data_IF_033885990953
#
_entry.id   IF_033885990953
#
_cell.length_a   1.000
_cell.length_b   1.000
_cell.length_c   1.000
_cell.angle_alpha   90.00
_cell.angle_beta   90.00
_cell.angle_gamma   90.00
#
_symmetry.space_group_name_H-M   'P 1'
#
loop_
_entity.id
_entity.type
_entity.pdbx_description
1 polymer ?
#
# COMPACT_ATOMS: atom_id res chain seq x y z
N UNK A 1 52.09 -64.62 -14.26
CA UNK A 1 52.68 -63.82 -12.92
C UNK A 1 53.19 -62.84 -13.50
N UNK A 2 53.32 -61.62 -13.03
CA UNK A 2 53.22 -61.02 -11.78
C UNK A 2 51.97 -60.27 -12.00
N UNK A 3 51.16 -60.60 -10.88
CA UNK A 3 49.98 -59.58 -10.35
C UNK A 3 50.38 -58.65 -9.75
N UNK A 4 50.75 -56.85 -10.28
CA UNK A 4 51.01 -56.27 -9.40
C UNK A 4 50.26 -55.34 -9.15
N UNK A 5 50.04 -55.96 -7.06
CA UNK A 5 48.71 -54.86 -6.48
C UNK A 5 48.99 -53.95 -6.61
N UNK A 6 48.19 -52.43 -6.16
CA UNK A 6 48.22 -50.95 -6.86
C UNK A 6 48.77 -50.76 -5.32
N UNK A 7 49.31 -49.67 -4.84
CA UNK A 7 49.94 -49.40 -3.56
C UNK A 7 48.51 -49.14 -2.65
N UNK A 8 48.83 -49.93 -1.98
CA UNK A 8 47.95 -48.91 -0.53
C UNK A 8 47.74 -47.57 -0.19
N UNK A 9 47.26 -46.86 -0.81
CA UNK A 9 47.20 -45.70 -0.58
C UNK A 9 46.51 -44.91 0.71
N UNK A 10 47.11 -45.88 2.34
CA UNK A 10 47.06 -44.99 3.72
C UNK A 10 46.65 -43.52 3.65
N UNK A 11 45.77 -42.92 4.01
CA UNK A 11 45.15 -41.88 3.59
C UNK A 11 45.57 -41.64 5.46
N UNK A 12 46.44 -40.92 6.08
CA UNK A 12 46.52 -40.43 6.98
C UNK A 12 45.47 -39.42 7.32
N UNK A 13 44.43 -39.87 7.66
CA UNK A 13 43.33 -38.75 8.55
C UNK A 13 43.56 -38.04 9.89
N UNK A 14 45.42 -38.91 10.93
CA UNK A 14 45.62 -37.99 12.30
C UNK A 14 45.72 -36.73 12.29
N UNK A 15 45.85 -36.01 10.94
CA UNK A 15 46.32 -34.59 10.90
C UNK A 15 44.97 -33.40 10.75
N UNK A 16 43.79 -34.47 10.40
CA UNK A 16 42.65 -33.51 9.46
C UNK A 16 41.79 -32.79 10.77
N UNK A 17 42.25 -32.25 11.36
CA UNK A 17 41.73 -31.76 12.64
C UNK A 17 40.47 -30.26 12.16
N UNK A 18 39.49 -30.99 11.55
CA UNK A 18 38.19 -30.32 10.67
C UNK A 18 37.66 -29.11 11.81
N UNK A 19 38.10 -29.31 13.38
CA UNK A 19 36.98 -28.52 14.58
C UNK A 19 37.23 -27.56 14.86
N UNK A 20 38.96 -27.23 14.75
CA UNK A 20 39.85 -25.99 15.42
C UNK A 20 39.61 -24.74 14.80
N UNK A 21 39.96 -24.68 13.40
CA UNK A 21 40.41 -23.54 12.68
C UNK A 21 39.29 -22.60 12.05
N UNK A 22 38.12 -22.98 12.36
CA UNK A 22 36.90 -22.53 11.60
C UNK A 22 36.39 -21.66 12.82
N UNK A 23 37.02 -20.56 13.00
CA UNK A 23 36.95 -19.33 13.69
C UNK A 23 36.18 -18.42 12.76
N UNK A 24 34.96 -18.98 12.54
CA UNK A 24 33.95 -17.90 12.10
C UNK A 24 33.35 -17.01 13.29
N UNK A 25 34.97 -16.32 13.22
CA UNK A 25 34.93 -15.29 14.61
C UNK A 25 33.22 -14.63 14.41
N UNK A 26 32.50 -14.59 14.95
CA UNK A 26 31.54 -13.70 14.95
C UNK A 26 31.98 -12.36 15.63
N UNK A 27 31.85 -11.60 14.85
CA UNK A 27 32.51 -10.03 15.54
C UNK A 27 31.89 -9.74 17.36
N UNK A 28 32.97 -9.90 18.12
CA UNK A 28 32.38 -9.64 19.15
C UNK A 28 32.05 -7.82 19.11
N UNK A 29 31.17 -7.70 19.09
CA UNK A 29 30.31 -6.36 19.57
C UNK A 29 30.58 -5.65 20.79
N UNK A 30 31.09 -4.73 21.34
CA UNK A 30 30.81 -4.07 22.30
C UNK A 30 29.39 -3.68 23.14
N UNK A 31 29.85 -3.80 24.03
CA UNK A 31 28.41 -3.33 25.11
C UNK A 31 27.61 -2.06 23.89
N UNK A 32 28.26 -0.93 23.66
CA UNK A 32 28.25 0.24 23.34
C UNK A 32 28.09 0.21 21.89
N UNK A 33 28.04 -0.90 20.92
CA UNK A 33 27.90 -1.15 19.24
C UNK A 33 26.23 -1.88 19.88
N UNK A 34 26.37 -2.89 20.92
CA UNK A 34 24.82 -3.63 20.63
C UNK A 34 23.99 -2.63 21.25
N UNK A 35 24.18 -1.40 22.53
CA UNK A 35 23.16 -0.56 22.93
C UNK A 35 23.26 0.51 21.84
N UNK A 36 23.95 0.69 20.73
CA UNK A 36 23.66 1.92 19.42
C UNK A 36 22.72 0.84 18.58
N UNK A 37 22.89 -0.26 18.42
CA UNK A 37 21.89 -1.05 17.34
C UNK A 37 20.72 -1.09 17.80
N UNK A 38 20.73 -1.34 19.38
CA UNK A 38 18.96 -1.40 20.04
C UNK A 38 18.40 -0.35 19.52
N UNK A 39 19.25 0.65 19.84
CA UNK A 39 18.63 2.30 20.02
C UNK A 39 18.01 2.49 18.28
N UNK A 40 18.64 2.05 17.51
CA UNK A 40 18.51 2.73 15.84
C UNK A 40 17.23 1.52 15.38
N UNK A 41 17.11 0.20 15.89
CA UNK A 41 16.05 -0.82 16.06
C UNK A 41 15.10 0.05 16.36
N UNK A 42 14.48 0.52 17.36
CA UNK A 42 13.88 1.05 18.27
C UNK A 42 13.28 2.11 17.27
N UNK A 43 14.05 3.24 16.98
CA UNK A 43 13.45 4.37 16.45
C UNK A 43 12.98 4.14 15.12
N UNK A 44 13.36 2.93 14.12
CA UNK A 44 13.01 2.41 13.17
C UNK A 44 11.65 1.44 13.21
N UNK A 45 11.61 0.78 13.91
CA UNK A 45 10.88 0.40 14.35
C UNK A 45 9.52 0.97 15.03
N UNK A 46 9.76 2.43 15.40
CA UNK A 46 8.22 3.11 15.70
C UNK A 46 8.32 4.39 14.68
N UNK A 47 9.43 4.26 13.92
CA UNK A 47 8.77 4.94 13.01
C UNK A 47 7.87 4.26 11.72
N UNK A 48 8.11 3.03 11.37
CA UNK A 48 7.48 2.12 10.55
C UNK A 48 6.00 1.77 11.16
N UNK A 49 6.39 1.89 13.04
CA UNK A 49 4.45 1.44 13.28
C UNK A 49 4.03 3.15 12.97
N UNK A 50 4.82 4.09 12.78
CA UNK A 50 4.11 5.53 12.95
C UNK A 50 2.92 5.78 11.25
N UNK A 51 4.10 5.54 10.47
CA UNK A 51 3.82 5.79 8.97
C UNK A 51 2.68 4.56 9.05
N UNK A 52 3.05 3.34 9.12
CA UNK A 52 2.11 2.16 9.86
C UNK A 52 0.43 3.11 10.05
N UNK A 53 0.25 3.39 11.18
CA UNK A 53 -0.81 3.96 11.67
C UNK A 53 -1.43 5.13 10.70
N UNK A 54 -0.34 6.27 10.06
CA UNK A 54 -0.93 6.92 9.13
C UNK A 54 -1.68 6.69 8.00
N UNK A 55 -0.80 5.84 7.31
CA UNK A 55 -0.99 5.05 5.82
C UNK A 55 -2.67 4.37 6.29
N UNK A 56 -2.86 3.51 7.92
CA UNK A 56 -4.19 2.98 8.20
C UNK A 56 -4.81 4.34 8.05
N UNK A 57 -5.16 5.15 8.48
CA UNK A 57 -6.25 6.47 8.95
C UNK A 57 -6.79 7.13 7.24
N UNK A 58 -5.36 6.68 6.70
CA UNK A 58 -5.57 7.62 5.15
C UNK A 58 -6.34 6.60 4.38
N UNK A 59 -6.45 5.42 4.63
CA UNK A 59 -7.05 4.74 4.03
C UNK A 59 -8.44 4.21 4.50
N UNK A 60 -8.96 3.94 5.84
CA UNK A 60 -9.51 4.21 6.31
C UNK A 60 -10.77 5.83 5.38
N UNK A 61 -10.15 6.99 5.81
CA UNK A 61 -10.53 7.97 5.48
C UNK A 61 -11.06 7.73 3.88
N UNK A 62 -10.04 7.45 3.06
CA UNK A 62 -10.25 7.21 1.87
C UNK A 62 -11.54 6.35 1.15
N UNK A 63 -11.90 5.22 1.95
CA UNK A 63 -12.71 4.29 2.44
C UNK A 63 -13.78 4.69 2.42
N UNK A 64 -14.08 5.94 3.54
CA UNK A 64 -15.25 6.30 4.22
C UNK A 64 -15.90 7.24 3.01
N UNK A 65 -14.94 7.81 2.61
CA UNK A 65 -15.72 9.09 1.58
C UNK A 65 -16.38 8.66 0.12
N UNK A 66 -15.73 6.84 -0.05
CA UNK A 66 -16.08 6.36 -1.23
C UNK A 66 -17.64 5.68 -1.13
N UNK A 67 -17.84 4.95 0.09
CA UNK A 67 -18.54 4.57 0.48
C UNK A 67 -20.12 5.50 0.78
N UNK A 68 -19.69 6.59 1.70
CA UNK A 68 -20.58 7.51 1.46
C UNK A 68 -20.75 8.09 0.51
N UNK A 69 -20.17 8.59 -0.47
CA UNK A 69 -20.45 9.09 -1.87
C UNK A 69 -21.68 7.87 -2.88
N UNK A 70 -21.15 6.58 -2.96
CA UNK A 70 -21.74 5.41 -3.60
C UNK A 70 -23.37 5.42 -2.64
N UNK A 71 -23.06 5.04 -1.48
CA UNK A 71 -24.41 5.49 -0.56
C UNK A 71 -25.78 6.47 -0.88
N UNK A 72 -25.05 7.92 -1.71
CA UNK A 72 -26.11 8.89 -2.20
C UNK A 72 -26.26 8.56 -3.91
N UNK A 73 -25.72 7.60 -3.97
CA UNK A 73 -26.15 7.52 -5.74
C UNK A 73 -26.90 6.41 -5.46
N UNK A 74 -28.16 6.58 -6.74
CA UNK A 74 -29.28 5.65 -6.69
C UNK A 74 -28.76 4.27 -7.31
N UNK A 75 -29.55 3.26 -7.31
CA UNK A 75 -29.00 1.99 -7.28
C UNK A 75 -28.65 1.17 -8.71
N UNK A 76 -29.21 2.14 -9.85
CA UNK A 76 -29.33 2.45 -11.06
C UNK A 76 -28.00 2.45 -11.68
N UNK A 77 -27.64 3.72 -11.07
CA UNK A 77 -25.86 4.22 -10.92
C UNK A 77 -25.36 3.55 -10.22
N UNK A 78 -24.91 3.05 -9.58
CA UNK A 78 -23.87 3.02 -8.33
C UNK A 78 -23.34 1.87 -9.40
N UNK A 79 -21.89 1.96 -9.36
CA UNK A 79 -21.21 1.62 -10.62
C UNK A 79 -20.34 0.07 -9.51
N UNK A 80 -20.53 0.01 -8.44
CA UNK A 80 -19.87 -0.82 -7.40
C UNK A 80 -20.46 -1.07 -6.24
N UNK A 81 -20.54 -2.44 -5.54
CA UNK A 81 -21.12 -2.06 -4.22
C UNK A 81 -20.86 -1.21 -3.21
N UNK A 82 -21.34 -0.41 -1.96
CA UNK A 82 -21.55 0.61 -1.16
C UNK A 82 -20.51 0.05 -0.42
N UNK A 83 -20.01 -1.58 -0.30
CA UNK A 83 -19.22 -2.11 0.59
C UNK A 83 -17.66 -2.14 -0.27
N UNK A 84 -17.34 -1.82 -1.29
CA UNK A 84 -16.55 -1.99 -2.36
C UNK A 84 -14.93 -1.30 -1.37
N UNK A 85 -15.45 0.03 -1.12
CA UNK A 85 -14.45 1.22 -0.67
C UNK A 85 -13.87 0.30 0.26
N UNK A 86 -14.64 -0.58 0.87
CA UNK A 86 -14.15 -1.08 2.60
C UNK A 86 -12.66 -1.73 2.51
N UNK A 87 -12.71 -2.59 1.39
CA UNK A 87 -11.56 -3.72 0.84
C UNK A 87 -10.52 -3.22 0.18
N UNK A 88 -10.48 -1.38 0.85
CA UNK A 88 -9.09 -0.91 0.54
C UNK A 88 -8.13 -1.41 1.68
N UNK A 89 -8.94 -1.94 3.01
CA UNK A 89 -8.10 -1.95 4.29
C UNK A 89 -7.57 -3.46 4.13
N UNK A 90 -7.66 -4.06 3.18
CA UNK A 90 -6.87 -5.00 2.89
C UNK A 90 -6.04 -4.87 1.88
N UNK A 91 -4.21 -5.32 2.26
CA UNK A 91 -3.05 -4.89 1.59
C UNK A 91 -3.58 -5.62 0.24
N UNK A 92 -3.19 -6.59 0.19
CA UNK A 92 -3.16 -7.30 -1.43
C UNK A 92 -4.68 -6.48 -2.70
N UNK A 93 -5.53 -6.33 -1.71
CA UNK A 93 -6.95 -5.96 -2.34
C UNK A 93 -6.63 -4.24 -2.32
N UNK A 94 -5.96 -3.63 -2.14
CA UNK A 94 -5.73 -2.48 -2.28
C UNK A 94 -4.91 -1.87 -3.49
N UNK A 95 -4.34 -2.68 -3.74
CA UNK A 95 -3.41 -2.23 -4.53
C UNK A 95 -4.96 -2.56 -6.44
N UNK A 96 -5.96 -3.21 -6.21
CA UNK A 96 -6.77 -3.00 -7.23
C UNK A 96 -7.81 -2.20 -7.25
N UNK A 97 -8.25 -1.96 -5.39
CA UNK A 97 -9.18 -1.52 -5.69
C UNK A 97 -9.19 0.15 -5.82
N UNK A 98 -7.73 0.09 -5.17
CA UNK A 98 -7.85 1.69 -5.36
C UNK A 98 -7.91 2.34 -6.64
N UNK A 99 -7.75 1.70 -8.22
CA UNK A 99 -8.06 2.13 -9.15
C UNK A 99 -9.50 2.33 -9.28
N UNK A 100 -10.23 1.35 -8.57
CA UNK A 100 -11.79 1.01 -8.88
C UNK A 100 -11.98 2.59 -8.09
N UNK A 101 -12.17 2.56 -7.22
CA UNK A 101 -12.20 3.35 -5.99
C UNK A 101 -12.10 5.10 -7.01
N UNK A 102 -10.83 5.52 -7.75
CA UNK A 102 -10.85 6.56 -8.33
C UNK A 102 -11.24 6.49 -9.13
N UNK A 103 -11.32 5.62 -10.66
CA UNK A 103 -12.31 6.10 -11.60
C UNK A 103 -13.39 5.51 -11.38
N UNK A 104 -14.40 4.77 -10.89
CA UNK A 104 -15.66 4.08 -11.07
C UNK A 104 -16.64 5.75 -10.39
N UNK A 105 -16.05 5.43 -8.59
CA UNK A 105 -16.86 6.31 -7.93
C UNK A 105 -17.15 8.21 -8.63
N UNK A 106 -15.77 9.02 -9.05
CA UNK A 106 -15.66 10.12 -9.19
C UNK A 106 -16.56 10.43 -10.77
N UNK A 107 -16.73 9.35 -11.67
CA UNK A 107 -17.19 9.15 -12.64
C UNK A 107 -18.47 9.17 -12.55
N UNK A 108 -19.40 8.25 -12.06
CA UNK A 108 -20.14 8.34 -11.22
C UNK A 108 -21.02 9.03 -10.50
N UNK A 109 -20.22 10.04 -9.88
CA UNK A 109 -20.90 11.01 -9.06
C UNK A 109 -21.04 12.25 -10.25
N UNK A 110 -20.16 12.57 -11.20
CA UNK A 110 -20.54 13.22 -12.07
C UNK A 110 -21.11 13.64 -12.86
N UNK A 111 -21.45 11.86 -13.35
CA UNK A 111 -22.74 11.88 -13.93
C UNK A 111 -23.80 11.49 -13.40
N UNK A 112 -23.65 11.56 -12.25
CA UNK A 112 -25.31 12.46 -11.40
C UNK A 112 -25.43 13.48 -11.21
N UNK A 113 -24.54 14.12 -11.07
CA UNK A 113 -24.82 15.85 -10.90
C UNK A 113 -24.98 16.74 -12.41
N UNK A 114 -24.32 15.88 -13.40
CA UNK A 114 -24.62 16.70 -14.59
C UNK A 114 -26.34 16.44 -14.81
N UNK A 115 -26.35 14.81 -14.40
CA UNK A 115 -28.25 14.54 -14.40
C UNK A 115 -29.15 15.29 -13.75
N UNK A 116 -28.58 16.46 -12.25
CA UNK A 116 -29.36 17.04 -11.63
C UNK A 116 -29.13 18.34 -12.00
N UNK A 117 -28.16 18.73 -13.31
CA UNK A 117 -28.23 20.12 -13.36
C UNK A 117 -27.28 21.16 -12.68
N UNK A 118 -26.40 20.39 -11.91
CA UNK A 118 -25.21 21.05 -11.65
C UNK A 118 -23.86 20.46 -11.85
N UNK A 119 -23.54 20.91 -12.90
CA UNK A 119 -22.00 20.37 -13.70
C UNK A 119 -21.11 20.94 -12.93
N UNK A 120 -20.33 19.98 -12.56
CA UNK A 120 -18.97 19.86 -11.89
C UNK A 120 -18.02 20.10 -12.83
N UNK A 121 -17.53 21.24 -12.28
CA UNK A 121 -15.95 21.85 -12.78
C UNK A 121 -14.80 20.30 -12.45
N UNK A 122 -14.52 20.24 -14.17
CA UNK A 122 -13.36 18.81 -14.27
C UNK A 122 -13.60 17.54 -13.31
N UNK A 123 -13.02 16.31 -13.79
CA UNK A 123 -13.03 15.08 -13.26
C UNK A 123 -13.45 14.41 -12.11
N UNK A 124 -13.76 15.54 -10.90
CA UNK A 124 -14.06 15.20 -9.67
C UNK A 124 -12.97 14.33 -8.98
N UNK A 125 -12.00 14.79 -9.46
CA UNK A 125 -10.53 14.10 -8.75
C UNK A 125 -10.07 12.83 -9.69
N UNK A 126 -11.00 12.06 -10.29
CA UNK A 126 -10.19 11.20 -11.00
C UNK A 126 -8.89 11.49 -11.30
N UNK A 127 -8.51 11.72 -12.43
CA UNK A 127 -7.05 12.10 -12.88
C UNK A 127 -6.00 12.16 -11.72
N UNK A 128 -6.42 12.91 -10.83
CA UNK A 128 -5.42 12.94 -9.66
C UNK A 128 -5.00 12.02 -9.18
N UNK A 129 -6.40 11.31 -8.78
CA UNK A 129 -6.26 9.67 -8.09
C UNK A 129 -5.52 9.13 -8.55
N UNK A 130 -5.86 8.72 -9.78
CA UNK A 130 -5.63 7.42 -10.81
C UNK A 130 -3.41 8.07 -10.94
N UNK A 131 -3.68 9.10 -10.86
CA UNK A 131 -2.03 9.69 -11.06
C UNK A 131 -1.08 9.55 -9.92
N UNK A 132 -1.83 9.80 -8.69
CA UNK A 132 -1.11 9.43 -7.25
C UNK A 132 -1.14 8.16 -7.05
N UNK A 133 -2.30 7.13 -7.31
CA UNK A 133 -2.07 5.69 -6.91
C UNK A 133 -1.40 4.97 -8.25
N UNK A 134 -1.01 5.09 -8.92
CA UNK A 134 0.46 4.82 -10.08
C UNK A 134 1.44 5.46 -9.29
N UNK A 135 1.73 6.59 -9.06
CA UNK A 135 3.12 7.03 -8.30
C UNK A 135 3.01 6.50 -6.58
N UNK A 136 2.00 5.89 -6.09
CA UNK A 136 2.38 5.26 -4.86
C UNK A 136 2.64 4.01 -5.13
N UNK A 137 2.04 3.14 -6.17
CA UNK A 137 2.54 1.99 -6.77
C UNK A 137 4.09 1.63 -7.21
N UNK A 138 4.91 2.75 -7.93
CA UNK A 138 6.05 2.52 -8.54
C UNK A 138 6.83 3.43 -7.22
N UNK A 139 6.61 3.69 -5.72
CA UNK A 139 7.48 4.02 -4.76
C UNK A 139 7.94 5.21 -5.29
N UNK A 140 8.75 5.36 -6.29
CA UNK A 140 9.44 6.29 -6.64
C UNK A 140 9.21 8.32 -6.03
N UNK A 141 8.17 8.39 -5.56
CA UNK A 141 7.42 9.57 -4.65
C UNK A 141 6.56 9.07 -3.95
N UNK A 142 6.38 8.39 -3.37
CA UNK A 142 5.77 8.18 -2.54
C UNK A 142 4.84 9.32 -1.40
N UNK A 143 5.49 10.36 -1.14
CA UNK A 143 5.05 11.57 -0.51
C UNK A 143 3.81 12.48 -1.18
N UNK A 144 4.43 12.66 -2.85
CA UNK A 144 3.60 13.69 -3.75
C UNK A 144 2.38 12.35 -4.41
N UNK A 145 2.70 11.02 -4.73
CA UNK A 145 1.48 9.99 -4.62
C UNK A 145 -0.01 10.01 -3.47
N UNK A 146 0.71 10.42 -1.97
CA UNK A 146 -0.19 10.48 -0.85
C UNK A 146 -0.93 11.71 -1.63
N UNK A 147 0.13 12.99 -1.15
CA UNK A 147 -0.71 14.06 -1.73
C UNK A 147 -1.99 14.19 -2.76
N UNK A 148 -1.09 13.66 -4.06
CA UNK A 148 -2.49 13.79 -5.05
C UNK A 148 -3.37 12.82 -4.63
N UNK A 149 -3.45 11.67 -4.33
CA UNK A 149 -4.53 11.10 -3.85
C UNK A 149 -5.07 11.78 -2.57
N UNK A 150 -4.86 12.88 -1.54
CA UNK A 150 -5.42 13.49 -0.94
C UNK A 150 -6.15 14.24 -1.47
N UNK A 151 -5.83 14.73 -2.32
CA UNK A 151 -6.59 16.19 -3.16
C UNK A 151 -7.49 15.68 -3.82
N UNK A 152 -7.53 14.54 -4.57
CA UNK A 152 -8.40 13.39 -5.08
C UNK A 152 -9.54 13.51 -4.28
N UNK A 153 -9.45 12.91 -2.99
CA UNK A 153 -10.32 12.38 -1.87
C UNK A 153 -11.09 13.73 -1.36
N UNK A 154 -10.36 14.89 -1.37
CA UNK A 154 -11.10 16.26 -1.56
C UNK A 154 -11.95 16.92 -2.29
N UNK A 155 -11.54 16.65 -3.61
CA UNK A 155 -12.78 16.60 -4.43
C UNK A 155 -13.79 15.98 -4.44
N UNK A 156 -13.60 14.45 -4.40
CA UNK A 156 -14.79 13.45 -4.30
C UNK A 156 -15.77 14.27 -2.88
N UNK A 157 -14.53 14.87 -2.05
CA UNK A 157 -15.82 15.14 -0.89
C UNK A 157 -16.63 15.91 -1.45
N UNK A 158 -16.39 17.12 -2.00
CA UNK A 158 -17.00 18.73 -2.31
C UNK A 158 -17.96 17.78 -3.35
N UNK A 159 -17.98 17.13 -4.58
CA UNK A 159 -18.73 16.31 -5.19
C UNK A 159 -19.77 15.99 -3.91
N UNK A 160 -19.63 14.97 -3.23
CA UNK A 160 -20.73 14.32 -2.55
C UNK A 160 -21.53 15.52 -1.57
N UNK A 161 -20.72 16.57 -1.30
CA UNK A 161 -21.45 17.74 -0.90
C UNK A 161 -22.80 18.00 -1.32
N UNK A 162 -22.14 18.50 -2.96
CA UNK A 162 -23.11 18.96 -3.62
C UNK A 162 -24.29 18.10 -4.06
N UNK A 163 -23.98 16.82 -4.10
CA UNK A 163 -24.71 15.35 -3.83
C UNK A 163 -25.55 15.43 -3.26
N UNK A 164 -25.45 15.81 -1.79
CA UNK A 164 -26.29 15.89 -0.34
C UNK A 164 -27.29 17.11 -0.74
N UNK A 165 -26.28 18.09 -1.25
CA UNK A 165 -27.69 19.56 -1.19
C UNK A 165 -27.95 19.36 -2.47
N UNK A 166 -28.02 19.09 -3.49
CA UNK A 166 -28.94 19.07 -4.86
C UNK A 166 -30.47 17.61 -4.50
N UNK A 167 -31.62 17.89 -4.50
CA UNK A 167 -32.26 17.25 -4.68
C UNK A 167 -32.46 15.94 -5.93
N UNK A 168 -32.60 14.72 -5.31
CA UNK A 168 -32.58 13.41 -6.15
C UNK A 168 -33.81 13.56 -7.12
N UNK A 169 -32.90 13.51 -8.81
CA UNK A 169 -33.77 13.61 -9.75
C UNK A 169 -34.57 12.09 -9.65
N UNK A 170 -35.94 12.61 -9.04
CA UNK A 170 -37.17 10.89 -9.32
C UNK A 170 -37.37 10.42 -7.71
N UNK A 171 -37.14 11.36 -7.00
CA UNK A 171 -37.71 11.14 -5.65
C UNK A 171 -39.49 11.47 -6.04
#
# INVERSE_FOLDING_TARGET
MQDAAPPDIEFDMEGLDITEDADFGAPELDDEEVAALVAVSFVVWAGIIILGIIGLALSIYVAYIGYATLELLPEPRRPVPSFVPWLLLVPLVNLAIIFIIFVSIPKAAQEELIARGQPVEGDCGRGLGIAGAVLWILGCTAPIGMVLMLIATMKLAQAKRQLAESQPVGA
#
